data_IF_193473043969
#
_entry.id   IF_193473043969
#
_cell.length_a   1.000
_cell.length_b   1.000
_cell.length_c   1.000
_cell.angle_alpha   90.00
_cell.angle_beta   90.00
_cell.angle_gamma   90.00
#
_symmetry.space_group_name_H-M   'P 1'
#
loop_
_entity.id
_entity.type
_entity.pdbx_description
1 polymer ?
#
# COMPACT_ATOMS: atom_id res chain seq x y z
N UNK A 1 16.90 5.10 -22.17
CA UNK A 1 16.35 4.91 -20.99
C UNK A 1 14.76 4.97 -21.43
N UNK A 2 13.80 3.78 -21.47
CA UNK A 2 12.56 4.04 -21.55
C UNK A 2 11.97 4.14 -20.52
N UNK A 3 11.09 4.46 -20.28
CA UNK A 3 10.39 4.53 -18.72
C UNK A 3 8.71 4.36 -19.04
N UNK A 4 8.26 3.47 -18.27
CA UNK A 4 6.26 3.35 -18.46
C UNK A 4 5.91 2.91 -17.57
N UNK A 5 4.82 3.18 -17.43
CA UNK A 5 3.41 2.34 -15.85
C UNK A 5 3.56 0.73 -16.01
N UNK A 6 3.63 0.69 -14.93
CA UNK A 6 3.02 -0.86 -14.80
C UNK A 6 1.45 -1.02 -15.02
N UNK A 7 0.77 0.18 -15.49
CA UNK A 7 -0.88 -0.21 -16.36
C UNK A 7 -0.32 -0.52 -17.53
N UNK A 8 0.59 0.16 -18.39
CA UNK A 8 0.75 0.27 -19.31
C UNK A 8 1.38 -1.27 -20.40
N UNK A 9 2.23 -1.79 -19.10
CA UNK A 9 3.07 -2.62 -19.38
C UNK A 9 1.71 -4.18 -19.39
N UNK A 10 0.87 -4.12 -18.23
CA UNK A 10 -0.42 -4.76 -18.06
C UNK A 10 -0.55 -4.64 -19.53
N UNK A 11 -0.83 -3.72 -19.66
CA UNK A 11 -1.83 -3.74 -21.55
C UNK A 11 -0.79 -4.61 -22.47
N UNK A 12 -0.33 -4.22 -22.44
CA UNK A 12 0.84 -4.55 -23.95
C UNK A 12 0.89 -6.09 -23.65
N UNK A 13 1.06 -6.56 -22.55
CA UNK A 13 0.76 -8.27 -21.90
C UNK A 13 -0.11 -8.82 -22.46
N UNK A 14 -1.33 -8.25 -22.23
CA UNK A 14 -2.54 -9.16 -22.10
C UNK A 14 -3.08 -8.46 -23.68
N UNK A 15 -2.71 -8.08 -24.44
CA UNK A 15 -3.24 -7.81 -25.79
C UNK A 15 -1.65 -8.60 -26.62
N UNK A 16 -0.75 -8.60 -26.56
CA UNK A 16 -0.01 -9.53 -27.01
C UNK A 16 1.37 -9.91 -26.09
N UNK A 17 1.17 -11.26 -25.77
CA UNK A 17 2.28 -11.35 -24.67
C UNK A 17 3.60 -11.85 -25.05
N UNK A 18 3.36 -12.44 -26.55
CA UNK A 18 4.81 -13.19 -27.11
C UNK A 18 5.37 -12.10 -27.59
N UNK A 19 5.01 -10.71 -28.41
CA UNK A 19 5.16 -9.80 -28.64
C UNK A 19 5.83 -8.40 -27.96
N UNK A 20 5.52 -8.46 -26.62
CA UNK A 20 5.85 -7.64 -25.67
C UNK A 20 7.31 -8.27 -24.57
N UNK A 21 7.06 -9.45 -24.74
CA UNK A 21 8.15 -10.24 -24.27
C UNK A 21 9.14 -10.17 -25.28
N UNK A 22 9.36 -10.70 -26.56
CA UNK A 22 10.38 -10.80 -27.51
C UNK A 22 10.86 -8.95 -27.67
N UNK A 23 10.16 -7.99 -27.86
CA UNK A 23 10.43 -6.85 -27.92
C UNK A 23 11.52 -6.31 -26.38
N UNK A 24 10.75 -6.75 -25.08
CA UNK A 24 11.38 -6.50 -24.11
C UNK A 24 12.99 -7.22 -24.08
N UNK A 25 12.95 -8.58 -24.57
CA UNK A 25 14.38 -9.44 -24.44
C UNK A 25 15.45 -8.19 -25.43
N UNK A 26 14.60 -8.14 -26.76
CA UNK A 26 15.50 -7.61 -27.72
C UNK A 26 16.21 -5.94 -27.72
N UNK A 27 15.15 -5.36 -26.76
CA UNK A 27 15.13 -3.59 -26.90
C UNK A 27 16.63 -3.44 -25.35
N UNK A 28 16.25 -4.52 -24.50
CA UNK A 28 16.88 -4.12 -23.05
C UNK A 28 17.64 -5.38 -22.77
N UNK A 29 18.30 -4.45 -21.57
CA UNK A 29 19.49 -5.33 -20.94
C UNK A 29 18.74 -5.41 -19.84
N UNK A 30 18.71 -4.63 -19.27
CA UNK A 30 18.39 -4.44 -17.39
C UNK A 30 16.74 -3.99 -17.45
N UNK A 31 16.22 -4.26 -16.58
CA UNK A 31 14.99 -3.88 -16.06
C UNK A 31 14.98 -3.22 -14.89
N UNK A 32 13.82 -2.00 -14.79
CA UNK A 32 14.38 -1.76 -13.25
C UNK A 32 12.46 -1.58 -12.71
N UNK A 33 11.94 -2.36 -11.54
CA UNK A 33 11.03 -2.17 -11.27
C UNK A 33 10.60 -1.24 -9.74
N UNK A 34 10.68 0.31 -10.47
CA UNK A 34 10.57 0.91 -9.25
C UNK A 34 9.15 1.11 -8.32
N UNK A 35 9.12 1.18 -6.89
CA UNK A 35 8.06 1.00 -6.51
C UNK A 35 7.54 -0.20 -6.17
N UNK A 36 8.30 -1.61 -5.94
CA UNK A 36 7.44 -2.69 -6.48
C UNK A 36 6.70 -2.92 -6.03
N UNK A 37 6.64 -2.52 -4.97
CA UNK A 37 5.46 -2.79 -3.70
C UNK A 37 3.74 -2.50 -3.84
N UNK A 38 3.94 -2.23 -5.62
CA UNK A 38 2.80 -1.81 -6.52
C UNK A 38 2.07 -3.39 -6.76
N UNK A 39 2.77 -4.08 -7.47
CA UNK A 39 2.39 -5.66 -7.63
C UNK A 39 1.33 -6.04 -6.40
N UNK A 40 1.83 -5.82 -5.26
CA UNK A 40 0.75 -6.39 -4.26
C UNK A 40 -0.08 -5.47 -3.48
N UNK A 41 0.53 -4.02 -3.41
CA UNK A 41 -0.48 -3.08 -2.33
C UNK A 41 -1.35 -2.99 -3.89
N UNK A 42 -1.52 -2.60 -4.99
CA UNK A 42 -2.17 -2.25 -5.45
C UNK A 42 -3.68 -3.49 -6.13
N UNK A 43 -2.90 -4.77 -5.76
CA UNK A 43 -3.52 -5.66 -6.00
C UNK A 43 -5.42 -5.71 -5.61
N UNK A 44 -5.05 -4.76 -4.82
CA UNK A 44 -6.51 -4.79 -4.03
C UNK A 44 -7.53 -3.69 -4.96
N UNK A 45 -7.18 -3.08 -5.97
CA UNK A 45 -7.50 -2.22 -6.73
C UNK A 45 -7.80 -2.66 -7.86
N UNK A 46 -6.57 -3.19 -8.22
CA UNK A 46 -6.29 -3.57 -9.58
C UNK A 46 -6.09 -5.24 -9.61
N UNK A 47 -6.77 -6.17 -10.31
CA UNK A 47 -6.47 -7.37 -10.50
C UNK A 47 -5.10 -7.94 -11.26
N UNK A 48 -5.09 -6.95 -12.31
CA UNK A 48 -3.88 -7.40 -13.30
C UNK A 48 -2.67 -6.67 -13.03
N UNK A 49 -2.60 -6.71 -11.45
CA UNK A 49 -1.19 -6.21 -10.93
C UNK A 49 -0.32 -7.88 -11.24
N UNK A 50 -1.11 -8.72 -11.17
CA UNK A 50 -0.85 -9.95 -11.56
C UNK A 50 0.05 -10.52 -12.68
N UNK A 51 -0.80 -9.63 -13.58
CA UNK A 51 -0.25 -9.93 -14.98
C UNK A 51 1.12 -9.37 -15.51
N UNK A 52 1.24 -7.44 -14.67
CA UNK A 52 2.52 -7.42 -14.78
C UNK A 52 3.82 -7.85 -14.14
N UNK A 53 3.16 -8.46 -12.74
CA UNK A 53 4.42 -9.39 -12.20
C UNK A 53 4.92 -10.59 -13.41
N UNK A 54 3.84 -11.34 -13.39
CA UNK A 54 3.87 -12.59 -14.42
C UNK A 54 4.77 -12.38 -15.94
N UNK A 55 4.67 -11.04 -16.28
CA UNK A 55 5.30 -10.69 -17.15
C UNK A 55 6.79 -10.43 -17.24
N UNK A 56 7.13 -9.97 -16.05
CA UNK A 56 8.63 -9.26 -15.40
C UNK A 56 9.12 -10.80 -14.50
N UNK A 57 8.52 -11.85 -14.20
CA UNK A 57 8.68 -13.23 -13.90
C UNK A 57 9.37 -13.77 -14.75
N UNK A 58 8.50 -13.83 -15.95
CA UNK A 58 8.96 -14.63 -17.96
C UNK A 58 10.91 -14.54 -18.02
N UNK A 59 11.22 -12.80 -17.47
CA UNK A 59 12.07 -11.74 -18.12
C UNK A 59 13.54 -12.33 -16.92
N UNK A 60 13.39 -12.98 -15.78
CA UNK A 60 13.86 -12.83 -14.63
C UNK A 60 15.47 -13.95 -14.98
N UNK A 61 14.75 -15.17 -15.93
CA UNK A 61 16.06 -16.15 -16.53
C UNK A 61 16.63 -15.56 -17.76
N UNK A 62 16.32 -14.44 -18.44
CA UNK A 62 16.86 -13.66 -19.42
C UNK A 62 17.38 -12.62 -19.30
N UNK A 63 16.81 -11.77 -18.37
CA UNK A 63 17.48 -10.29 -17.90
C UNK A 63 17.74 -9.92 -16.59
N UNK A 64 18.78 -9.15 -16.60
CA UNK A 64 18.54 -8.45 -14.83
C UNK A 64 17.48 -7.86 -14.54
N UNK A 65 16.54 -8.50 -13.64
CA UNK A 65 15.95 -7.43 -12.60
C UNK A 65 16.06 -6.76 -11.65
N UNK A 66 15.63 -5.50 -11.57
CA UNK A 66 16.04 -4.95 -10.17
C UNK A 66 14.97 -4.32 -9.87
N UNK A 67 14.76 -4.32 -8.66
CA UNK A 67 13.40 -4.59 -8.01
C UNK A 67 13.56 -3.30 -6.87
N UNK A 68 12.90 -2.44 -6.91
CA UNK A 68 13.32 -1.16 -5.70
C UNK A 68 12.09 -1.42 -5.48
N UNK A 69 11.90 -0.99 -3.99
CA UNK A 69 10.96 -0.17 -3.07
C UNK A 69 10.85 -0.37 -1.68
N UNK A 70 10.58 0.39 -0.94
CA UNK A 70 10.37 0.95 0.71
C UNK A 70 9.60 -0.44 1.28
N UNK A 71 8.87 -0.75 1.13
CA UNK A 71 7.98 -1.44 1.40
C UNK A 71 7.58 -2.98 0.74
N UNK A 72 8.85 -3.96 0.72
CA UNK A 72 8.09 -4.81 -0.21
C UNK A 72 8.91 -6.37 0.54
N UNK A 73 8.56 -6.37 1.94
CA UNK A 73 9.38 -7.29 2.94
C UNK A 73 8.41 -8.78 2.93
N UNK A 74 7.28 -8.64 2.03
CA UNK A 74 6.15 -9.94 1.96
C UNK A 74 7.30 -10.38 0.31
N UNK A 75 6.93 -9.63 -0.36
CA UNK A 75 8.16 -10.14 -2.11
C UNK A 75 9.34 -10.62 -1.69
N UNK A 76 10.18 -9.93 -0.57
CA UNK A 76 11.18 -10.91 -0.30
C UNK A 76 11.61 -11.93 0.31
N UNK A 77 10.52 -12.01 1.44
CA UNK A 77 9.89 -13.12 2.51
C UNK A 77 9.62 -14.45 1.24
N UNK A 78 9.01 -14.11 0.37
CA UNK A 78 8.18 -15.25 -0.58
C UNK A 78 9.46 -15.52 -1.57
N UNK A 79 10.33 -15.09 -2.36
CA UNK A 79 11.51 -15.01 -2.71
C UNK A 79 12.50 -15.69 -2.20
N UNK A 80 12.70 -15.63 -0.74
CA UNK A 80 13.48 -15.86 0.09
C UNK A 80 13.14 -17.90 0.47
N UNK A 81 11.70 -17.76 0.74
CA UNK A 81 11.16 -18.99 0.82
C UNK A 81 11.17 -19.72 -0.27
N UNK A 82 11.14 -19.51 -1.39
CA UNK A 82 11.26 -20.26 -2.86
C UNK A 82 12.74 -20.64 -3.26
N UNK A 83 13.60 -20.04 -2.35
CA UNK A 83 15.11 -19.81 -2.94
C UNK A 83 15.52 -19.16 -3.97
N UNK A 84 14.78 -18.35 -4.46
CA UNK A 84 15.02 -17.83 -5.77
C UNK A 84 15.68 -16.31 -5.50
N UNK A 85 15.88 -15.78 -4.32
CA UNK A 85 16.75 -14.52 -3.84
C UNK A 85 17.95 -15.07 -3.38
N UNK A 86 19.16 -14.98 -3.62
CA UNK A 86 20.79 -15.46 -3.54
C UNK A 86 20.61 -14.18 -2.09
N UNK A 87 21.08 -14.46 -1.32
CA UNK A 87 21.30 -13.26 -0.11
C UNK A 87 22.51 -11.94 -0.68
N UNK A 88 23.68 -12.21 -1.72
CA UNK A 88 24.08 -11.50 -2.20
C UNK A 88 23.20 -10.45 -3.26
N UNK A 89 22.46 -10.69 -3.30
CA UNK A 89 21.32 -10.04 -4.43
C UNK A 89 20.69 -9.08 -3.91
N UNK A 90 20.18 -9.41 -2.36
CA UNK A 90 19.23 -8.48 -1.87
C UNK A 90 20.12 -7.27 -1.04
N UNK A 91 20.05 -6.31 -0.83
CA UNK A 91 20.59 -4.66 -0.78
C UNK A 91 19.28 -3.88 0.15
N UNK A 92 20.02 -3.45 0.77
CA UNK A 92 18.75 -2.80 2.34
C UNK A 92 19.24 -1.51 2.83
N UNK A 93 19.19 -0.60 1.99
CA UNK A 93 19.73 0.95 2.23
C UNK A 93 18.78 1.35 3.82
N UNK A 94 19.81 1.48 4.85
CA UNK A 94 19.06 1.64 5.92
C UNK A 94 18.68 3.28 5.85
N UNK A 95 17.42 3.60 6.34
CA UNK A 95 16.95 5.43 6.70
C UNK A 95 17.87 6.03 7.69
N UNK A 96 19.12 6.83 7.12
CA UNK A 96 19.70 7.27 8.71
C UNK A 96 19.04 8.23 9.26
N UNK A 97 17.72 8.40 9.24
CA UNK A 97 17.06 9.30 10.21
C UNK A 97 15.57 9.15 9.86
N UNK A 98 14.29 9.26 10.69
CA UNK A 98 12.93 9.69 10.08
C UNK A 98 12.79 11.35 10.36
N UNK A 99 12.28 11.37 9.70
CA UNK A 99 11.57 13.20 9.86
C UNK A 99 10.20 13.28 11.37
N UNK A 100 10.17 11.96 11.57
CA UNK A 100 9.09 11.30 13.09
C UNK A 100 9.85 11.87 14.11
N UNK A 101 9.70 13.09 14.77
CA UNK A 101 10.22 13.05 15.90
C UNK A 101 9.37 12.49 17.16
N UNK A 102 8.20 12.23 16.80
CA UNK A 102 7.08 11.48 18.02
C UNK A 102 5.85 10.77 17.97
N UNK A 103 5.57 9.93 18.44
CA UNK A 103 4.41 9.01 17.93
C UNK A 103 3.27 9.22 18.73
N UNK A 104 1.93 9.85 18.39
CA UNK A 104 0.70 9.51 19.21
C UNK A 104 -0.59 8.97 18.88
N UNK A 105 -1.26 8.43 19.61
CA UNK A 105 -2.20 7.73 19.19
C UNK A 105 -3.24 8.01 19.40
N UNK A 106 -4.85 8.08 18.69
CA UNK A 106 -6.38 8.78 18.47
C UNK A 106 -7.19 7.78 18.20
N UNK A 107 -8.24 7.49 18.83
CA UNK A 107 -8.89 6.65 18.80
C UNK A 107 -10.44 6.89 17.99
N UNK A 108 -10.96 7.83 18.12
CA UNK A 108 -12.26 8.78 17.93
C UNK A 108 -12.11 9.96 17.13
N UNK A 109 -12.85 9.95 16.44
CA UNK A 109 -12.90 11.04 14.92
C UNK A 109 -13.11 12.57 16.26
N UNK A 110 -13.55 12.32 16.73
CA UNK A 110 -13.60 13.27 18.47
C UNK A 110 -12.34 14.03 18.58
N UNK A 111 -11.72 13.45 19.28
CA UNK A 111 -10.10 13.09 19.47
C UNK A 111 -9.55 13.63 18.50
N UNK A 112 -9.08 13.02 17.11
CA UNK A 112 -8.68 14.11 15.79
C UNK A 112 -8.95 15.30 15.89
N UNK A 113 -10.44 15.59 15.48
CA UNK A 113 -10.55 16.92 15.35
C UNK A 113 -10.04 17.98 16.62
N UNK A 114 -10.33 17.59 18.20
CA UNK A 114 -9.66 17.90 19.33
C UNK A 114 -8.10 18.05 19.10
N UNK A 115 -7.25 17.05 18.38
CA UNK A 115 -5.64 17.69 17.89
C UNK A 115 -5.78 18.46 17.15
N UNK A 116 -6.50 18.46 16.12
CA UNK A 116 -6.25 19.14 14.72
C UNK A 116 -6.56 20.44 15.51
N UNK A 117 -7.46 20.89 16.21
CA UNK A 117 -7.97 21.98 16.51
C UNK A 117 -6.49 23.23 17.51
N UNK A 118 -5.94 22.59 17.88
CA UNK A 118 -5.41 22.36 19.11
C UNK A 118 -3.77 22.70 18.15
N UNK A 119 -3.33 22.69 17.20
CA UNK A 119 -1.55 23.01 16.53
C UNK A 119 -2.20 23.93 15.64
N UNK A 120 -1.04 25.15 16.26
CA UNK A 120 -0.71 26.58 15.79
C UNK A 120 -1.30 26.41 14.33
N UNK A 121 -1.58 27.75 13.85
CA UNK A 121 -2.33 28.26 12.85
C UNK A 121 -0.84 28.26 11.61
N UNK A 122 0.26 28.39 11.98
CA UNK A 122 0.96 28.70 11.22
C UNK A 122 2.04 27.28 10.86
N UNK A 123 1.25 26.14 11.77
CA UNK A 123 2.18 24.22 10.94
C UNK A 123 1.04 24.08 10.23
N UNK A 124 1.42 23.13 9.66
CA UNK A 124 0.48 22.78 8.28
C UNK A 124 0.38 21.06 8.56
N UNK A 125 -0.97 20.51 8.62
CA UNK A 125 -0.96 19.09 8.70
C UNK A 125 -1.44 18.24 7.38
N UNK A 126 -1.16 17.12 7.19
CA UNK A 126 -1.31 16.21 6.38
C UNK A 126 -2.23 15.15 7.15
N UNK A 127 -3.47 14.93 6.47
CA UNK A 127 -4.47 13.70 6.80
C UNK A 127 -5.13 12.75 6.36
N UNK A 128 -4.10 11.44 6.05
CA UNK A 128 -4.60 10.08 5.53
C UNK A 128 -6.04 9.62 5.87
N UNK A 129 -6.95 9.50 5.34
CA UNK A 129 -7.80 8.80 5.49
C UNK A 129 -8.25 7.90 4.86
N UNK A 130 -8.84 6.96 5.10
CA UNK A 130 -9.29 5.27 4.69
C UNK A 130 -10.50 5.28 3.71
N UNK A 131 -11.28 6.05 2.91
CA UNK A 131 -11.91 6.03 2.23
C UNK A 131 -12.76 7.75 2.15
N UNK A 132 -13.14 7.86 0.61
CA UNK A 132 -14.08 8.73 -0.05
C UNK A 132 -15.24 9.17 1.14
N UNK A 133 -16.10 8.34 2.02
CA UNK A 133 -16.80 8.83 2.59
C UNK A 133 -15.81 9.69 3.80
N UNK A 134 -15.11 9.38 4.22
CA UNK A 134 -14.84 10.29 5.51
C UNK A 134 -13.87 11.48 4.81
N UNK A 135 -13.26 11.32 3.65
CA UNK A 135 -13.16 12.59 2.91
C UNK A 135 -13.99 13.63 2.76
N UNK A 136 -15.45 13.23 2.16
CA UNK A 136 -16.38 14.10 1.98
C UNK A 136 -17.30 14.80 3.27
N UNK A 137 -16.99 13.93 4.83
CA UNK A 137 -17.23 14.25 5.50
C UNK A 137 -16.29 15.41 6.43
N UNK A 138 -15.20 15.09 6.06
CA UNK A 138 -14.08 16.47 6.39
C UNK A 138 -14.33 17.53 5.54
N UNK A 139 -14.22 17.44 4.22
CA UNK A 139 -14.74 18.76 3.70
C UNK A 139 -16.33 19.35 4.24
N UNK A 140 -16.81 18.97 4.71
CA UNK A 140 -18.11 19.08 5.13
C UNK A 140 -17.58 20.10 6.58
N UNK A 141 -16.76 19.80 6.89
CA UNK A 141 -16.26 20.41 8.77
C UNK A 141 -15.50 21.19 8.32
N UNK A 142 -14.68 20.97 7.60
CA UNK A 142 -13.61 21.99 6.98
C UNK A 142 -13.75 23.27 6.30
N UNK A 143 -14.78 22.59 4.81
CA UNK A 143 -14.94 23.57 3.94
C UNK A 143 -13.74 24.24 3.43
N UNK A 144 -13.84 25.22 2.74
CA UNK A 144 -12.50 25.91 2.16
C UNK A 144 -11.20 26.48 2.66
N UNK A 145 -11.09 26.10 3.64
CA UNK A 145 -10.00 26.11 5.01
C UNK A 145 -8.99 24.48 4.77
N UNK A 146 -9.42 23.65 4.21
CA UNK A 146 -8.47 22.39 3.92
C UNK A 146 -8.66 22.58 2.07
N UNK A 147 -7.47 21.65 2.07
CA UNK A 147 -7.47 20.97 0.76
C UNK A 147 -7.78 19.59 0.83
N UNK A 148 -8.74 18.96 -0.36
CA UNK A 148 -8.67 17.73 -0.65
C UNK A 148 -8.07 17.20 -1.78
N UNK A 149 -7.85 15.68 -1.63
CA UNK A 149 -7.16 15.00 -2.75
C UNK A 149 -7.23 13.59 -2.77
N UNK A 150 -8.13 13.08 -3.35
CA UNK A 150 -8.84 11.37 -3.59
C UNK A 150 -8.42 10.35 -4.86
N UNK A 151 -8.08 9.52 -5.48
CA UNK A 151 -8.42 9.15 -6.53
C UNK A 151 -10.22 8.89 -6.70
N UNK A 152 -10.69 9.47 -7.20
CA UNK A 152 -12.55 9.36 -7.86
C UNK A 152 -12.31 9.30 -9.23
N UNK A 153 -13.34 8.68 -9.51
CA UNK A 153 -13.64 8.77 -11.39
C UNK A 153 -13.71 10.04 -11.53
N UNK A 154 -14.18 11.03 -10.93
CA UNK A 154 -14.57 12.47 -11.83
C UNK A 154 -13.21 13.20 -10.36
N UNK A 155 -12.92 14.26 -11.42
CA UNK A 155 -12.49 15.56 -11.00
C UNK A 155 -11.26 15.79 -9.72
N UNK A 156 -11.32 14.78 -8.56
CA UNK A 156 -10.44 14.96 -7.60
C UNK A 156 -9.14 14.42 -7.90
N UNK A 157 -9.36 13.75 -8.32
CA UNK A 157 -8.24 12.73 -8.49
C UNK A 157 -7.16 13.39 -9.64
N UNK A 158 -6.97 14.36 -10.63
CA UNK A 158 -6.25 14.63 -11.50
C UNK A 158 -5.59 15.33 -11.23
N UNK A 159 -4.36 15.38 -11.90
CA UNK A 159 -3.39 16.09 -11.85
C UNK A 159 -3.55 17.48 -11.60
N UNK A 160 -4.41 18.17 -12.14
CA UNK A 160 -5.11 19.15 -11.72
C UNK A 160 -5.51 19.56 -10.89
N UNK A 161 -6.32 18.78 -9.77
CA UNK A 161 -6.94 18.59 -8.61
C UNK A 161 -5.32 18.41 -7.47
N UNK A 162 -4.39 18.04 -7.94
CA UNK A 162 -2.93 17.86 -6.98
C UNK A 162 -2.94 18.95 -7.05
N UNK A 163 -2.33 19.97 -8.35
CA UNK A 163 -1.75 21.55 -8.08
C UNK A 163 -2.65 22.60 -7.51
N UNK A 164 -4.08 22.16 -7.25
CA UNK A 164 -5.03 23.34 -6.46
C UNK A 164 -4.71 22.57 -4.63
N UNK A 165 -3.93 21.63 -4.28
CA UNK A 165 -3.28 21.01 -3.65
C UNK A 165 -2.59 21.41 -2.99
N UNK A 166 -1.37 21.30 -3.80
CA UNK A 166 0.50 20.76 -3.89
C UNK A 166 0.47 21.96 -4.60
N UNK A 167 1.80 22.36 -4.69
CA UNK A 167 2.55 23.07 -5.62
C UNK A 167 4.23 23.18 -5.49
N UNK A 168 4.72 22.59 -5.59
CA UNK A 168 6.54 22.87 -6.02
C UNK A 168 6.67 22.04 -4.44
N UNK A 169 6.26 21.24 -4.38
CA UNK A 169 6.10 20.18 -2.90
C UNK A 169 5.24 21.03 -2.07
N UNK A 170 5.15 22.16 -2.01
CA UNK A 170 4.29 22.28 -0.59
C UNK A 170 2.70 22.89 -1.03
N UNK A 171 2.17 22.49 0.26
CA UNK A 171 0.67 22.54 0.53
C UNK A 171 0.24 24.04 0.68
N UNK A 172 -1.05 24.25 -0.23
CA UNK A 172 -1.40 25.85 -0.56
C UNK A 172 -2.43 26.20 0.23
N UNK A 173 -2.55 24.99 1.47
CA UNK A 173 -3.72 25.27 2.71
C UNK A 173 -2.66 24.52 3.90
N UNK A 174 -3.40 24.95 4.73
CA UNK A 174 -2.77 24.60 6.40
C UNK A 174 -3.07 23.24 6.53
N UNK A 175 -4.07 22.49 5.93
CA UNK A 175 -4.62 21.19 6.30
C UNK A 175 -4.78 20.78 4.50
N UNK A 176 -4.24 19.70 4.85
CA UNK A 176 -4.67 18.68 3.76
C UNK A 176 -5.07 17.06 3.98
N UNK A 177 -6.13 16.75 3.48
CA UNK A 177 -7.02 15.40 3.65
C UNK A 177 -7.17 14.92 2.36
N UNK A 178 -6.36 13.91 2.46
CA UNK A 178 -5.85 12.81 1.02
C UNK A 178 -6.18 11.75 1.68
N UNK A 179 -6.26 10.51 0.52
CA UNK A 179 -6.63 8.94 0.43
C UNK A 179 -4.78 8.50 0.23
N UNK A 180 -5.20 6.99 -0.24
CA UNK A 180 -3.75 6.22 -0.35
C UNK A 180 -3.30 6.64 -2.18
N UNK A 181 -3.75 7.66 -2.56
CA UNK A 181 -3.79 8.27 -4.17
C UNK A 181 -2.60 8.93 -4.03
N UNK A 182 -2.17 9.34 -2.72
CA UNK A 182 -1.16 10.42 -2.55
C UNK A 182 0.42 9.83 -2.93
N UNK A 183 0.44 8.22 -2.58
CA UNK A 183 1.63 7.53 -2.99
C UNK A 183 2.40 7.98 -3.81
N UNK A 184 1.13 8.11 -4.84
CA UNK A 184 1.90 8.25 -6.33
C UNK A 184 2.68 9.19 -7.07
N UNK A 185 4.05 8.98 -6.37
CA UNK A 185 5.04 10.29 -7.15
C UNK A 185 4.70 11.81 -6.16
N UNK A 186 4.26 11.99 -5.39
CA UNK A 186 4.23 13.47 -4.50
C UNK A 186 5.43 13.25 -3.64
N UNK A 187 6.20 14.25 -3.24
CA UNK A 187 6.89 14.62 -2.62
C UNK A 187 6.89 16.04 -2.03
N UNK A 188 6.34 16.20 -0.83
CA UNK A 188 6.39 16.91 0.07
C UNK A 188 7.44 17.60 0.81
N UNK A 189 8.02 18.89 0.07
CA UNK A 189 8.76 19.55 1.01
C UNK A 189 8.77 20.86 1.21
N UNK A 190 7.60 20.75 2.33
CA UNK A 190 7.17 22.03 3.24
C UNK A 190 7.79 21.55 4.37
N UNK A 191 8.62 22.62 5.11
CA UNK A 191 9.05 22.74 6.75
C UNK A 191 8.24 23.07 7.22
N UNK A 192 6.95 23.56 6.81
CA UNK A 192 5.95 24.22 8.02
C UNK A 192 4.91 22.76 8.40
N UNK A 193 5.10 21.66 7.43
CA UNK A 193 4.29 20.51 7.46
C UNK A 193 4.77 19.56 8.91
N UNK A 194 4.24 20.08 9.84
CA UNK A 194 4.87 19.37 11.00
C UNK A 194 4.05 18.36 12.10
N UNK A 195 2.54 18.18 11.08
CA UNK A 195 1.91 16.94 11.79
C UNK A 195 1.65 16.11 10.27
N UNK A 196 1.41 14.86 10.56
CA UNK A 196 0.90 13.98 9.99
C UNK A 196 -0.18 12.81 10.85
N UNK A 197 -1.53 12.85 10.60
CA UNK A 197 -2.49 12.28 10.65
C UNK A 197 -2.61 10.75 9.71
N UNK A 198 -2.37 9.34 10.27
CA UNK A 198 -2.66 8.29 9.45
C UNK A 198 -3.55 7.59 9.82
N UNK A 199 -4.58 7.13 9.12
CA UNK A 199 -5.46 5.85 9.67
C UNK A 199 -5.41 4.84 9.31
N UNK A 200 -4.54 4.17 8.22
CA UNK A 200 -4.49 3.11 7.67
C UNK A 200 -3.99 2.90 8.85
N UNK A 201 -3.92 1.13 8.86
CA UNK A 201 -3.47 0.28 9.76
C UNK A 201 -2.55 -0.87 9.43
N UNK A 202 -2.53 -1.24 8.25
CA UNK A 202 -1.39 -2.02 7.62
C UNK A 202 0.01 -0.72 7.86
N UNK A 203 1.32 -1.47 7.81
CA UNK A 203 2.77 -1.03 8.59
C UNK A 203 3.30 -0.36 7.07
N UNK A 204 3.31 -0.97 5.77
CA UNK A 204 3.42 -0.72 4.70
C UNK A 204 3.15 0.39 4.05
N UNK A 205 1.31 0.76 4.46
CA UNK A 205 0.36 2.54 4.00
C UNK A 205 1.07 3.00 4.71
N UNK A 206 1.35 2.62 6.31
CA UNK A 206 2.09 3.65 7.01
C UNK A 206 2.94 3.93 6.80
N UNK A 207 4.13 3.54 6.49
CA UNK A 207 5.56 3.72 6.13
C UNK A 207 5.22 4.91 4.72
N UNK A 208 5.07 4.50 3.64
CA UNK A 208 4.28 4.87 2.49
C UNK A 208 3.90 6.36 2.63
N UNK A 209 2.91 6.53 3.35
CA UNK A 209 2.53 7.74 3.94
C UNK A 209 3.14 8.71 4.60
N UNK A 210 4.07 8.22 5.77
CA UNK A 210 4.62 8.95 6.29
C UNK A 210 6.40 9.51 5.16
N UNK A 211 6.34 8.52 4.23
CA UNK A 211 7.32 8.87 2.80
C UNK A 211 7.42 9.93 2.50
N UNK A 212 5.98 10.47 2.01
CA UNK A 212 5.61 11.22 1.51
C UNK A 212 6.10 13.14 1.70
N UNK A 213 6.21 13.07 3.23
CA UNK A 213 7.13 14.01 3.99
C UNK A 213 8.29 14.04 3.76
N UNK A 214 9.35 14.74 2.68
CA UNK A 214 10.39 15.06 2.31
C UNK A 214 11.61 15.65 3.22
N UNK A 215 11.83 15.50 4.42
CA UNK A 215 12.44 16.61 5.35
C UNK A 215 13.76 17.20 4.46
N UNK A 216 13.68 18.54 4.35
CA UNK A 216 14.91 19.49 3.87
C UNK A 216 16.11 19.24 4.20
N UNK A 217 16.29 19.11 5.70
CA UNK A 217 16.95 18.58 6.50
C UNK A 217 16.74 17.84 7.87
N UNK A 218 18.20 17.85 8.62
CA UNK A 218 17.78 17.00 10.15
C UNK A 218 16.87 17.65 10.87
N UNK A 219 16.40 19.26 10.93
CA UNK A 219 15.84 19.81 11.86
C UNK A 219 14.57 19.70 11.61
N UNK A 220 14.17 19.31 9.95
CA UNK A 220 12.34 19.24 9.44
C UNK A 220 11.82 18.17 9.72
N UNK A 221 11.54 18.09 10.91
CA UNK A 221 10.81 17.01 11.66
C UNK A 221 9.45 17.18 11.74
N UNK A 222 8.57 16.31 12.14
CA UNK A 222 7.20 16.00 12.38
C UNK A 222 6.79 15.31 13.10
N UNK A 223 5.12 15.42 13.95
CA UNK A 223 5.00 14.61 14.80
C UNK A 223 4.10 13.50 14.39
N UNK A 224 3.34 12.22 13.89
CA UNK A 224 2.68 11.18 13.62
C UNK A 224 1.75 11.23 14.84
N UNK A 225 0.57 10.60 14.10
CA UNK A 225 -1.01 10.60 14.69
C UNK A 225 -1.02 9.41 14.05
N UNK A 226 -1.28 8.14 14.61
CA UNK A 226 -1.97 7.42 14.68
C UNK A 226 -2.91 6.51 15.12
N UNK A 227 -3.89 6.52 14.02
CA UNK A 227 -5.56 5.77 14.53
C UNK A 227 -5.39 4.74 15.22
N UNK A 228 -5.23 4.60 16.40
CA UNK A 228 -5.27 2.70 17.20
C UNK A 228 -7.19 2.36 16.73
N UNK A 229 -6.41 0.94 16.33
CA UNK A 229 -7.22 -0.04 16.58
C UNK A 229 -7.86 -0.91 17.59
N UNK A 230 -8.96 -1.28 17.53
CA UNK A 230 -9.90 -1.86 18.66
C UNK A 230 -9.68 -3.78 18.03
N UNK A 231 -10.10 -4.00 19.46
CA UNK A 231 -9.71 -5.51 19.07
C UNK A 231 -11.01 -6.08 18.13
N UNK A 232 -12.33 -5.81 18.21
CA UNK A 232 -13.27 -6.05 17.18
C UNK A 232 -12.37 -5.33 15.79
N UNK A 233 -12.53 -4.24 15.41
CA UNK A 233 -11.47 -3.85 13.97
C UNK A 233 -10.50 -5.14 13.91
N UNK A 234 -10.08 -5.02 14.22
CA UNK A 234 -9.13 -6.33 14.00
C UNK A 234 -9.50 -7.56 13.68
N UNK A 235 -10.03 -8.03 14.86
CA UNK A 235 -11.12 -9.50 14.40
C UNK A 235 -11.35 -9.24 12.72
N UNK A 236 -11.90 -8.25 12.81
CA UNK A 236 -13.05 -7.81 11.54
C UNK A 236 -11.89 -8.01 10.20
N UNK A 237 -10.92 -7.49 10.33
CA UNK A 237 -9.69 -7.21 9.72
C UNK A 237 -9.30 -8.91 9.16
N UNK A 238 -9.18 -9.39 10.41
CA UNK A 238 -8.55 -10.50 10.16
C UNK A 238 -9.85 -11.81 9.34
N UNK A 239 -11.32 -11.84 9.54
CA UNK A 239 -11.95 -12.40 9.47
C UNK A 239 -12.12 -12.05 7.83
N UNK A 240 -11.79 -11.05 7.72
CA UNK A 240 -11.77 -10.67 6.10
C UNK A 240 -10.94 -10.96 5.12
N UNK A 241 -9.80 -10.63 5.22
CA UNK A 241 -8.62 -11.52 5.17
C UNK A 241 -8.58 -13.39 5.11
N UNK A 242 -9.35 -13.77 5.58
CA UNK A 242 -9.45 -14.95 5.95
C UNK A 242 -10.33 -15.76 4.71
N UNK A 243 -11.30 -15.20 4.76
CA UNK A 243 -12.31 -15.17 3.87
C UNK A 243 -12.02 -14.96 2.38
N UNK A 244 -11.21 -14.13 2.20
CA UNK A 244 -11.01 -13.45 0.80
C UNK A 244 -9.85 -15.06 0.32
N UNK A 245 -8.81 -15.37 1.33
CA UNK A 245 -7.79 -16.06 1.22
C UNK A 245 -8.34 -17.45 0.83
N UNK A 246 -9.47 -18.13 1.83
CA UNK A 246 -9.85 -19.20 1.91
C UNK A 246 -9.92 -20.50 0.07
N UNK A 247 -10.20 -19.35 -1.04
CA UNK A 247 -10.50 -20.05 -2.19
C UNK A 247 -9.79 -20.71 -2.55
N UNK A 248 -8.31 -19.68 -2.59
CA UNK A 248 -6.91 -20.05 -3.01
C UNK A 248 -6.39 -21.48 -1.94
N UNK A 249 -6.61 -21.27 -0.64
CA UNK A 249 -6.13 -22.44 0.05
C UNK A 249 -6.75 -23.87 -0.05
N UNK A 250 -8.22 -23.27 -0.16
CA UNK A 250 -9.19 -24.63 -0.62
C UNK A 250 -8.76 -25.36 -1.56
N UNK A 251 -8.06 -24.48 -2.86
CA UNK A 251 -7.54 -24.93 -4.07
C UNK A 251 -6.00 -25.99 -3.96
N UNK A 252 -5.11 -24.97 -3.04
CA UNK A 252 -4.18 -25.32 -2.93
C UNK A 252 -3.86 -27.18 -1.98
N UNK A 253 -4.78 -27.02 -0.99
CA UNK A 253 -5.03 -27.79 -0.46
C UNK A 253 -5.67 -29.48 -1.33
N UNK A 254 -6.85 -28.89 -1.91
CA UNK A 254 -7.11 -30.07 -3.07
C UNK A 254 -8.06 -31.16 -2.06
N UNK A 255 -8.30 -32.46 -2.84
CA UNK A 255 -9.58 -33.40 -2.33
C UNK A 255 -10.21 -32.90 -1.67
N UNK A 256 -10.84 -33.33 -0.54
CA UNK A 256 -12.10 -33.20 -0.22
C UNK A 256 -12.74 -31.68 0.55
N UNK A 257 -11.38 -31.33 1.30
CA UNK A 257 -11.93 -29.76 1.12
C UNK A 257 -11.57 -28.82 -0.03
N UNK A 258 -11.38 -28.82 -1.17
CA UNK A 258 -11.58 -28.59 -2.40
C UNK A 258 -13.20 -28.77 -2.81
N UNK A 259 -13.25 -30.09 -2.40
CA UNK A 259 -14.84 -30.38 -2.99
C UNK A 259 -16.10 -30.01 -2.24
N UNK A 260 -15.66 -29.89 -0.58
CA UNK A 260 -16.65 -29.14 0.31
C UNK A 260 -16.84 -27.85 -0.01
N UNK A 261 -15.59 -26.62 -0.51
CA UNK A 261 -15.66 -25.58 -0.52
C UNK A 261 -16.48 -24.76 -2.20
N UNK A 262 -16.23 -26.55 -2.85
CA UNK A 262 -17.31 -26.50 -4.24
C UNK A 262 -18.65 -26.23 -3.94
N UNK A 263 -18.87 -27.18 -2.75
CA UNK A 263 -20.56 -26.81 -2.19
C UNK A 263 -20.93 -25.65 -1.30
N UNK A 264 -20.34 -24.90 -0.89
CA UNK A 264 -20.82 -23.68 -0.79
C UNK A 264 -21.69 -23.00 -0.96
N UNK A 265 -22.70 -22.56 -0.71
CA UNK A 265 -23.63 -21.57 -1.52
C UNK A 265 -23.21 -19.97 -2.31
N UNK A 266 -22.33 -19.33 -1.47
CA UNK A 266 -21.61 -18.38 -1.93
C UNK A 266 -20.28 -18.38 -2.96
N UNK A 267 -20.11 -20.05 -3.32
CA UNK A 267 -18.67 -19.94 -4.20
C UNK A 267 -18.84 -19.41 -5.79
N UNK A 268 -19.47 -19.30 -5.85
CA UNK A 268 -19.68 -18.01 -7.39
C UNK A 268 -19.57 -16.79 -7.14
N UNK A 269 -19.57 -16.08 -6.14
CA UNK A 269 -19.26 -14.86 -5.76
C UNK A 269 -17.66 -14.77 -5.21
N UNK A 270 -17.50 -15.77 -4.58
CA UNK A 270 -15.91 -16.33 -4.23
C UNK A 270 -14.73 -16.54 -4.97
N UNK A 271 -15.19 -16.88 -6.48
CA UNK A 271 -14.23 -17.38 -7.64
C UNK A 271 -14.30 -16.20 -9.12
N UNK A 272 -13.99 -15.30 -8.96
CA UNK A 272 -13.81 -14.77 -10.03
C UNK A 272 -12.90 -13.68 -10.53
N UNK A 273 -12.83 -12.79 -11.32
CA UNK A 273 -11.50 -12.22 -11.50
C UNK A 273 -10.82 -11.00 -10.90
N UNK A 274 -12.02 -10.80 -9.89
CA UNK A 274 -11.66 -9.71 -8.95
C UNK A 274 -11.11 -10.71 -7.63
N UNK A 275 -11.35 -12.17 -7.47
CA UNK A 275 -11.29 -12.09 -6.30
C UNK A 275 -9.35 -13.26 -6.35
N UNK A 276 -9.43 -13.68 -5.24
CA UNK A 276 -8.09 -14.55 -5.59
C UNK A 276 -7.92 -15.70 -6.05
N UNK A 277 -8.91 -16.33 -6.54
CA UNK A 277 -8.72 -17.24 -7.42
C UNK A 277 -10.08 -17.00 -8.51
N UNK A 278 -9.30 -17.42 -9.65
CA UNK A 278 -10.48 -17.29 -10.97
C UNK A 278 -10.34 -18.55 -11.38
N UNK A 279 -11.70 -18.90 -12.45
CA UNK A 279 -12.13 -19.50 -13.34
C UNK A 279 -11.64 -19.03 -14.76
N UNK A 280 -11.09 -19.79 -15.43
CA UNK A 280 -11.40 -19.62 -17.42
C UNK A 280 -12.04 -20.45 -17.83
N UNK A 281 -13.45 -19.78 -18.04
CA UNK A 281 -14.56 -20.46 -18.72
C UNK A 281 -13.63 -21.26 -20.12
N UNK A 282 -12.57 -20.80 -20.77
CA UNK A 282 -11.98 -21.08 -22.14
C UNK A 282 -11.09 -22.42 -21.59
N UNK A 283 -10.16 -22.37 -20.77
CA UNK A 283 -9.35 -23.63 -20.46
C UNK A 283 -9.91 -24.30 -19.93
N UNK A 284 -11.22 -24.39 -18.55
CA UNK A 284 -11.98 -24.51 -17.82
C UNK A 284 -11.25 -24.72 -16.73
N UNK A 285 -9.68 -24.20 -16.27
CA UNK A 285 -9.02 -23.81 -15.48
C UNK A 285 -8.69 -22.82 -14.20
N UNK A 286 -8.33 -22.94 -12.98
CA UNK A 286 -8.20 -22.53 -11.82
C UNK A 286 -7.07 -21.49 -11.88
N UNK A 287 -6.88 -20.42 -11.44
CA UNK A 287 -6.12 -19.25 -11.62
C UNK A 287 -6.08 -18.77 -10.05
N UNK A 288 -4.97 -18.82 -9.64
CA UNK A 288 -4.03 -18.39 -8.67
C UNK A 288 -3.73 -16.89 -9.01
N UNK A 289 -4.59 -15.43 -8.27
CA UNK A 289 -3.71 -14.32 -8.57
C UNK A 289 -3.11 -14.25 -7.24
N UNK A 290 -1.71 -14.88 -7.48
CA UNK A 290 -0.55 -14.53 -6.56
C UNK A 290 -0.29 -13.16 -5.33
N UNK A 291 -0.77 -12.02 -6.21
CA UNK A 291 -0.66 -10.64 -5.77
C UNK A 291 -1.67 -10.29 -4.72
N UNK A 292 -2.73 -10.68 -5.48
CA UNK A 292 -3.56 -10.95 -4.21
C UNK A 292 -3.99 -11.86 -3.34
N UNK A 293 -3.37 -12.66 -3.04
CA UNK A 293 -2.84 -13.71 -2.34
C UNK A 293 -2.14 -13.52 -1.16
N UNK A 294 -0.48 -12.89 -1.86
CA UNK A 294 0.00 -12.60 -0.96
C UNK A 294 -0.29 -11.42 -0.44
N UNK A 295 -0.97 -10.52 -0.44
CA UNK A 295 -1.80 -9.28 -0.08
C UNK A 295 -2.43 -9.80 1.18
N UNK A 296 -3.26 -10.69 1.28
CA UNK A 296 -4.41 -11.10 2.13
C UNK A 296 -3.97 -11.92 3.35
N UNK A 297 -2.69 -12.40 2.35
CA UNK A 297 -1.64 -13.25 3.86
C UNK A 297 -1.04 -12.12 4.65
N UNK A 298 -0.24 -11.23 4.30
CA UNK A 298 0.06 -10.20 4.71
C UNK A 298 -0.86 -9.34 5.40
N UNK A 299 -2.03 -8.98 5.39
CA UNK A 299 -3.29 -8.72 5.87
C UNK A 299 -3.69 -9.50 7.25
N UNK A 300 -3.74 -10.50 7.07
CA UNK A 300 -4.06 -11.60 7.95
C UNK A 300 -3.24 -11.76 9.02
N UNK A 301 -1.55 -12.28 8.41
CA UNK A 301 -0.45 -12.11 9.48
C UNK A 301 -0.20 -11.28 10.06
N UNK A 302 -0.79 -9.75 9.68
CA UNK A 302 -0.77 -8.68 10.38
C UNK A 302 -1.64 -8.32 11.47
N UNK A 303 -2.76 -9.14 11.28
CA UNK A 303 -3.96 -8.74 12.18
C UNK A 303 -3.98 -9.75 13.32
N UNK A 304 -3.07 -10.72 13.22
CA UNK A 304 -2.93 -11.52 14.06
C UNK A 304 -1.98 -11.37 14.98
N UNK A 305 -0.76 -10.95 14.42
CA UNK A 305 0.38 -10.12 15.24
C UNK A 305 -0.41 -9.07 16.05
N UNK A 306 -1.38 -7.83 15.38
CA UNK A 306 -1.62 -7.12 16.50
C UNK A 306 -2.83 -7.52 17.59
N UNK A 307 -3.35 -8.73 17.30
CA UNK A 307 -4.39 -9.41 18.35
C UNK A 307 -3.17 -9.83 19.45
N UNK A 308 -2.58 -10.60 18.71
CA UNK A 308 -1.08 -11.22 20.24
C UNK A 308 -0.48 -10.28 20.72
N UNK A 309 -0.22 -9.13 20.43
CA UNK A 309 1.01 -8.34 21.22
C UNK A 309 0.18 -6.69 21.31
N UNK A 310 -1.42 -6.26 20.73
CA UNK A 310 -1.73 -5.16 20.93
C UNK A 310 -1.72 -4.68 20.02
N UNK A 311 -2.48 -3.54 19.20
CA UNK A 311 -2.65 -2.67 17.92
C UNK A 311 -1.15 -1.49 18.50
N UNK A 312 -0.97 -1.35 19.74
CA UNK A 312 0.61 -0.34 19.42
C UNK A 312 1.55 -0.80 19.69
N UNK A 313 2.09 -1.53 20.00
CA UNK A 313 3.55 -2.92 20.60
C UNK A 313 3.26 -3.25 18.79
N UNK A 314 2.28 -3.42 18.48
CA UNK A 314 2.48 -4.28 16.99
C UNK A 314 2.92 -3.71 15.88
N UNK A 315 2.26 -2.49 15.74
CA UNK A 315 2.46 -1.35 14.84
C UNK A 315 3.48 -0.44 15.05
N UNK A 316 4.06 -0.51 16.42
CA UNK A 316 5.61 0.60 16.28
C UNK A 316 6.53 -0.78 15.71
N UNK A 317 6.54 -1.90 16.18
CA UNK A 317 7.45 -3.21 16.40
C UNK A 317 7.80 -3.18 14.67
N UNK A 318 6.69 -2.93 14.12
CA UNK A 318 6.58 -3.48 12.28
C UNK A 318 7.08 -2.16 11.70
N UNK A 319 6.86 -0.85 12.31
CA UNK A 319 7.67 0.41 11.37
C UNK A 319 8.75 0.95 11.56
N UNK A 320 9.34 0.46 12.86
CA UNK A 320 10.82 0.63 13.81
C UNK A 320 11.83 1.23 13.03
N UNK A 321 11.85 -0.11 12.36
CA UNK A 321 13.30 -0.41 11.13
C UNK A 321 13.11 0.95 10.22
N UNK A 322 11.63 0.81 9.36
CA UNK A 322 12.13 2.04 8.72
C UNK A 322 11.57 3.36 8.84
N UNK A 323 11.47 3.59 10.11
CA UNK A 323 12.08 4.75 10.91
C UNK A 323 13.09 5.05 11.01
N UNK A 324 14.02 4.37 11.47
CA UNK A 324 15.47 4.80 11.18
C UNK A 324 15.75 4.31 12.99
N UNK A 325 15.22 3.74 13.74
CA UNK A 325 14.86 3.31 15.09
C UNK A 325 14.18 3.36 16.20
N UNK A 326 13.97 3.61 17.37
CA UNK A 326 12.63 3.99 17.99
C UNK A 326 12.58 5.32 18.15
N UNK A 327 11.51 5.42 17.96
CA UNK A 327 11.27 6.99 18.48
C UNK A 327 10.10 7.51 19.74
N UNK A 328 10.01 8.45 20.50
CA UNK A 328 9.67 8.63 21.64
C UNK A 328 8.20 8.52 21.22
N UNK A 329 7.30 7.85 21.93
CA UNK A 329 5.99 7.77 22.06
C UNK A 329 5.01 8.88 22.90
N UNK A 330 4.67 9.47 22.83
CA UNK A 330 4.22 10.65 23.83
C UNK A 330 2.35 9.74 24.36
N UNK A 331 2.67 9.46 25.94
CA UNK A 331 1.18 8.93 26.77
C UNK A 331 0.82 9.77 26.77
#
# INVERSE_FOLDING_TARGET
>A
IDVQTYQKLQKDYQEDPEKTLEHIKRCYTYIVCDEAHYFVNDAKFNHKTNVAYQCIEQLVSCKTVIYMSATMDFLIQKWKEEGTLPPENYYRIPRRKSCVSEIRFYYRDAERKALLDSIPPNEKVIVFVTSYATLEKMKLIYGDTASYYCSGNNIHGSMDALYDCVRDGKLLKRILFTTTVLYNGVDIKDETVKHIFIEQWLPMEVIQEIGRKRPLDENDTCKLYLRGKGMRELETRLKEASYNLEPALCYHTGGEVWEKFLGTPDVNERIGEESVLNYDHRTGEYHINEMKEMLFLYQRSTALKMLQKGYHDAILSMIRDDLGGPIPEYK
#
